data_IF_856760692134
#
_entry.id   IF_856760692134
#
_cell.length_a   1.000
_cell.length_b   1.000
_cell.length_c   1.000
_cell.angle_alpha   90.00
_cell.angle_beta   90.00
_cell.angle_gamma   90.00
#
_symmetry.space_group_name_H-M   'P 1'
#
loop_
_entity.id
_entity.type
_entity.pdbx_description
1 polymer ?
#
# COMPACT_ATOMS: atom_id res chain seq x y z
N UNK A 1 -5.17 6.99 18.04
CA UNK A 1 -6.03 7.78 16.84
C UNK A 1 -5.94 7.27 15.60
N UNK A 2 -6.92 7.50 15.29
CA UNK A 2 -7.01 7.28 13.77
C UNK A 2 -6.02 8.04 12.43
N UNK A 3 -5.47 8.17 11.94
CA UNK A 3 -4.51 8.79 10.77
C UNK A 3 -5.62 9.58 9.70
N UNK A 4 -5.89 10.23 9.40
CA UNK A 4 -6.59 11.20 8.65
C UNK A 4 -6.19 10.86 7.53
N UNK A 5 -5.43 10.20 6.97
CA UNK A 5 -4.96 9.96 5.56
C UNK A 5 -4.58 8.43 5.34
N UNK A 6 -4.76 7.69 6.24
CA UNK A 6 -4.93 6.30 6.25
C UNK A 6 -3.28 5.81 6.62
N UNK A 7 -3.24 4.95 6.47
CA UNK A 7 -2.53 4.05 6.47
C UNK A 7 -1.33 3.91 5.19
N UNK A 8 0.07 3.43 6.05
CA UNK A 8 1.16 3.70 4.49
C UNK A 8 0.91 2.46 3.67
N UNK A 9 0.81 2.00 2.16
CA UNK A 9 0.31 1.22 1.05
C UNK A 9 1.10 0.05 1.59
N UNK A 10 2.81 0.73 1.96
CA UNK A 10 3.94 -1.04 2.46
C UNK A 10 3.37 -1.60 3.72
N UNK A 11 2.61 -0.82 4.89
CA UNK A 11 2.43 -1.33 6.36
C UNK A 11 1.11 -2.52 5.90
N UNK A 12 0.07 -1.87 4.58
CA UNK A 12 -1.02 -2.70 4.50
C UNK A 12 -0.68 -3.98 3.78
N UNK A 13 0.16 -4.12 2.80
CA UNK A 13 0.85 -4.72 2.44
C UNK A 13 1.64 -6.25 3.47
N UNK A 14 2.03 -5.88 4.41
CA UNK A 14 2.55 -6.16 5.13
C UNK A 14 1.94 -7.06 6.20
N UNK A 15 0.86 -5.94 6.53
CA UNK A 15 -0.28 -6.78 7.43
C UNK A 15 -1.26 -7.83 6.37
N UNK A 16 -1.27 -8.07 5.60
CA UNK A 16 -2.23 -8.94 4.64
C UNK A 16 -1.78 -10.21 4.47
N UNK A 17 -0.27 -10.09 4.93
CA UNK A 17 0.40 -11.57 4.43
C UNK A 17 1.06 -11.53 2.75
N UNK A 18 1.43 -10.50 2.37
CA UNK A 18 1.63 -10.29 0.75
C UNK A 18 3.26 -10.25 0.67
N UNK A 19 3.69 -9.22 1.38
CA UNK A 19 5.12 -9.30 1.46
C UNK A 19 5.33 -8.14 2.61
N UNK A 20 7.30 -8.73 3.41
CA UNK A 20 7.31 -8.00 4.12
C UNK A 20 7.13 -6.22 3.77
N UNK A 21 7.78 -5.47 4.67
CA UNK A 21 7.55 -4.03 4.27
C UNK A 21 8.53 -3.54 3.13
N UNK A 22 9.75 -4.02 3.70
CA UNK A 22 10.70 -3.40 2.50
C UNK A 22 10.55 -4.27 1.21
N UNK A 23 10.16 -5.74 1.06
CA UNK A 23 9.55 -6.24 -0.14
C UNK A 23 8.30 -5.46 -0.69
N UNK A 24 7.79 -4.92 -0.18
CA UNK A 24 6.22 -4.23 -0.54
C UNK A 24 7.05 -2.95 -1.03
N UNK A 25 7.42 -2.22 -0.73
CA UNK A 25 8.33 -0.91 -0.96
C UNK A 25 8.76 -1.70 -2.40
N UNK A 26 9.80 -2.47 -2.69
CA UNK A 26 10.15 -2.81 -4.21
C UNK A 26 8.72 -2.91 -4.90
N UNK A 27 7.96 -3.82 -4.52
CA UNK A 27 6.92 -3.91 -5.12
C UNK A 27 6.43 -2.48 -5.66
N UNK A 28 6.09 -1.60 -4.85
CA UNK A 28 5.28 -0.41 -5.16
C UNK A 28 6.31 0.11 -6.47
N UNK A 29 7.61 0.14 -5.83
CA UNK A 29 8.45 0.95 -6.82
C UNK A 29 8.29 0.10 -8.30
N UNK A 30 8.39 -1.02 -8.39
CA UNK A 30 7.89 -1.71 -9.72
C UNK A 30 7.29 -1.64 -10.62
N UNK A 31 5.81 -1.06 -9.85
CA UNK A 31 4.44 -0.35 -10.57
C UNK A 31 3.66 -1.74 -10.44
N UNK A 32 3.72 -3.09 -9.48
CA UNK A 32 3.22 -3.84 -8.98
C UNK A 32 1.63 -3.80 -8.15
N UNK A 33 1.57 -2.63 -7.81
CA UNK A 33 0.70 -2.53 -6.79
C UNK A 33 -0.23 -1.39 -7.41
N UNK A 34 -1.39 -2.00 -7.44
CA UNK A 34 -2.73 -1.14 -7.96
C UNK A 34 -3.61 -0.99 -6.52
N UNK A 35 -4.10 0.44 -6.52
CA UNK A 35 -5.18 0.98 -5.64
C UNK A 35 -6.58 1.58 -6.56
N UNK A 36 -7.58 0.30 -6.33
CA UNK A 36 -8.60 0.65 -7.09
C UNK A 36 -8.30 0.76 -8.36
N UNK A 37 -7.51 -0.03 -8.68
CA UNK A 37 -7.36 -0.09 -10.80
C UNK A 37 -6.30 0.92 -11.09
N UNK A 38 -5.73 1.77 -10.06
CA UNK A 38 -4.74 2.56 -10.32
C UNK A 38 -3.40 1.71 -9.37
N UNK A 39 -2.28 2.51 -10.69
CA UNK A 39 -0.78 1.86 -10.70
C UNK A 39 -0.37 2.55 -9.46
N UNK A 40 0.41 1.80 -8.67
CA UNK A 40 0.99 2.97 -7.36
C UNK A 40 2.37 2.83 -7.86
N UNK A 41 3.08 3.68 -7.96
CA UNK A 41 4.62 3.45 -7.70
C UNK A 41 5.56 4.74 -6.75
N UNK A 42 4.55 5.74 -6.06
CA UNK A 42 5.03 6.21 -5.63
C UNK A 42 5.20 5.65 -4.08
N UNK A 43 6.72 5.93 -3.17
CA UNK A 43 6.58 5.36 -1.75
C UNK A 43 5.69 6.70 -1.06
N UNK A 44 5.35 5.68 0.60
CA UNK A 44 4.56 6.57 1.19
C UNK A 44 3.22 6.86 0.58
N UNK A 45 3.16 6.66 -0.27
CA UNK A 45 1.19 6.28 -0.82
C UNK A 45 0.65 5.53 0.50
N UNK A 46 -0.77 6.36 0.84
CA UNK A 46 -1.48 5.74 2.27
C UNK A 46 -3.02 5.70 1.22
N UNK A 47 -3.16 4.81 2.21
CA UNK A 47 -4.83 4.13 1.60
C UNK A 47 -5.45 3.64 2.99
N UNK A 48 -6.84 3.82 2.56
CA UNK A 48 -7.89 2.93 3.17
C UNK A 48 -8.06 1.76 3.17
N UNK A 49 -7.31 0.91 4.31
CA UNK A 49 -7.49 -0.71 3.83
C UNK A 49 -9.01 -1.04 4.24
N UNK A 50 -9.92 -0.44 4.36
CA UNK A 50 -11.41 -1.10 4.59
C UNK A 50 -12.36 -0.20 3.12
N UNK A 51 -11.82 0.77 2.68
CA UNK A 51 -12.78 1.06 1.81
C UNK A 51 -11.76 1.21 0.00
N UNK A 52 -10.26 1.30 0.23
CA UNK A 52 -9.51 0.95 -0.74
C UNK A 52 -9.61 -0.48 -1.28
N UNK A 53 -9.92 -0.49 -2.73
CA UNK A 53 -9.09 -1.80 -3.58
C UNK A 53 -7.67 -1.73 -3.67
N UNK A 54 -7.15 -2.93 -3.07
CA UNK A 54 -5.20 -2.81 -2.98
C UNK A 54 -4.99 -4.66 -3.83
#
# INVERSE_FOLDING_TARGET
MTEPEGIRLQKVLAAAGVASRRASEILIAEGRVEVNGTVVSEQGRRVDPERDTI
#
